data_IF_886810155223
#
_entry.id   IF_886810155223
#
_cell.length_a   1.000
_cell.length_b   1.000
_cell.length_c   1.000
_cell.angle_alpha   90.00
_cell.angle_beta   90.00
_cell.angle_gamma   90.00
#
_symmetry.space_group_name_H-M   'P 1'
#
loop_
_entity.id
_entity.type
_entity.pdbx_description
1 polymer ?
#
# COMPACT_ATOMS: atom_id res chain seq x y z
N UNK A 1 -5.81 -27.37 4.96
CA UNK A 1 -5.13 -26.68 5.31
C UNK A 1 -4.69 -25.51 4.06
N UNK A 2 -4.82 -26.29 2.76
CA UNK A 2 -4.51 -24.80 1.62
C UNK A 2 -6.00 -23.75 1.37
N UNK A 3 -6.94 -24.40 1.99
CA UNK A 3 -8.25 -23.87 1.26
C UNK A 3 -8.38 -22.32 2.51
N UNK A 4 -7.61 -22.57 3.24
CA UNK A 4 -7.62 -21.22 4.36
C UNK A 4 -6.37 -20.29 4.21
N UNK A 5 -5.08 -20.56 3.65
CA UNK A 5 -4.05 -20.07 3.19
C UNK A 5 -4.40 -19.34 1.90
N UNK A 6 -4.97 -19.80 0.68
CA UNK A 6 -5.24 -19.38 -0.31
C UNK A 6 -6.14 -18.06 -0.08
N UNK A 7 -7.59 -18.47 0.57
CA UNK A 7 -8.31 -17.22 1.11
C UNK A 7 -7.82 -15.86 2.19
N UNK A 8 -6.60 -16.09 2.89
CA UNK A 8 -5.97 -15.31 3.25
C UNK A 8 -4.99 -14.58 2.47
N UNK A 9 -4.61 -15.61 1.62
CA UNK A 9 -3.63 -14.99 0.43
C UNK A 9 -4.76 -13.58 -0.46
N UNK A 10 -5.96 -14.19 -1.18
CA UNK A 10 -6.43 -13.17 -1.64
C UNK A 10 -6.94 -11.99 -1.08
N UNK A 11 -7.21 -11.95 0.23
CA UNK A 11 -7.86 -10.97 0.69
C UNK A 11 -6.30 -10.01 1.24
N UNK A 12 -4.99 -10.63 1.80
CA UNK A 12 -3.91 -9.78 1.47
C UNK A 12 -3.48 -9.34 0.01
N UNK A 13 -3.76 -9.82 -1.29
CA UNK A 13 -3.57 -9.44 -2.06
C UNK A 13 -4.77 -7.99 -2.91
N UNK A 14 -6.27 -8.53 -2.00
CA UNK A 14 -7.35 -7.43 -2.39
C UNK A 14 -6.51 -6.09 -1.75
N UNK A 15 -6.13 -6.26 -0.11
CA UNK A 15 -5.69 -5.30 0.58
C UNK A 15 -3.88 -4.16 -0.30
N UNK A 16 -3.54 -5.00 -0.28
CA UNK A 16 -2.22 -4.87 -1.48
C UNK A 16 -2.74 -4.16 -2.96
N UNK A 17 -3.26 -4.18 -3.71
CA UNK A 17 -4.27 -4.15 -4.47
C UNK A 17 -4.76 -2.56 -4.31
N UNK A 18 -5.88 -2.34 -3.36
CA UNK A 18 -6.67 -1.19 -2.79
C UNK A 18 -5.25 -0.42 -2.07
N UNK A 19 -4.68 -0.50 -1.57
CA UNK A 19 -3.46 0.04 -1.23
C UNK A 19 -2.23 0.85 -1.87
N UNK A 20 -2.07 0.17 -2.71
CA UNK A 20 -1.20 0.16 -4.21
C UNK A 20 -2.38 1.41 -5.03
N UNK A 21 -3.61 1.21 -5.29
CA UNK A 21 -4.43 1.84 -6.12
C UNK A 21 -4.38 3.53 -5.17
N UNK A 22 -4.44 3.05 -3.76
CA UNK A 22 -4.65 4.66 -2.68
C UNK A 22 -3.15 5.47 -3.25
N UNK A 23 -2.15 4.35 -2.98
CA UNK A 23 -0.74 5.38 -3.38
C UNK A 23 -0.15 5.86 -4.40
N UNK A 24 -1.15 5.07 -5.38
CA UNK A 24 -0.81 5.42 -6.95
C UNK A 24 -1.98 7.08 -7.20
N UNK A 25 -2.99 6.93 -6.61
CA UNK A 25 -3.72 8.35 -6.81
C UNK A 25 -3.15 9.42 -5.76
N UNK A 26 -2.38 9.06 -4.27
CA UNK A 26 -1.53 9.93 -4.11
C UNK A 26 -0.14 10.54 -4.51
N UNK A 27 0.63 9.53 -4.96
CA UNK A 27 1.69 9.72 -6.17
C UNK A 27 1.40 10.67 -7.28
N UNK A 28 -0.16 10.60 -8.10
CA UNK A 28 -0.34 11.56 -9.16
C UNK A 28 -0.84 12.85 -8.10
N UNK A 29 -1.43 12.66 -7.19
CA UNK A 29 -1.85 14.22 -6.63
C UNK A 29 -0.01 14.67 -6.07
N UNK A 30 0.63 13.95 -5.60
CA UNK A 30 1.40 14.75 -5.34
C UNK A 30 2.38 15.03 -7.11
N UNK A 31 2.46 14.19 -8.06
CA UNK A 31 2.91 15.14 -9.26
C UNK A 31 2.30 16.46 -10.05
N UNK A 32 0.80 16.29 -9.42
CA UNK A 32 -0.08 17.75 -10.34
C UNK A 32 0.29 18.88 -9.24
N UNK A 33 0.44 18.43 -8.02
CA UNK A 33 0.80 19.34 -7.15
C UNK A 33 2.11 20.19 -7.14
N UNK A 34 3.36 19.43 -7.10
CA UNK A 34 4.06 19.47 -7.60
C UNK A 34 4.51 20.66 -9.01
N UNK A 35 3.65 20.46 -9.59
CA UNK A 35 3.75 21.58 -10.65
C UNK A 35 3.26 22.73 -10.54
N UNK A 36 2.50 22.92 -9.37
CA UNK A 36 1.61 24.37 -8.98
C UNK A 36 2.26 24.84 -7.67
N UNK A 37 3.56 24.01 -7.43
CA UNK A 37 3.94 24.78 -6.06
C UNK A 37 3.79 24.66 -4.68
N UNK A 38 2.28 24.32 -4.49
CA UNK A 38 1.45 24.28 -3.21
C UNK A 38 2.33 22.62 -2.18
N UNK A 39 3.14 23.51 -1.94
CA UNK A 39 3.91 22.48 -0.51
C UNK A 39 2.72 22.08 0.58
N UNK A 40 1.79 22.34 1.05
CA UNK A 40 1.02 21.91 1.99
C UNK A 40 0.47 20.90 1.46
N UNK A 41 0.42 20.79 0.10
CA UNK A 41 -0.64 19.36 -0.26
C UNK A 41 0.40 18.38 -0.49
N UNK A 42 1.41 18.65 -1.12
CA UNK A 42 3.21 17.84 -1.16
C UNK A 42 3.13 16.94 0.07
N UNK A 43 3.34 17.43 1.30
CA UNK A 43 3.45 16.73 2.14
C UNK A 43 2.32 15.88 2.97
N UNK A 44 1.23 16.61 2.73
CA UNK A 44 -0.34 15.97 3.13
C UNK A 44 -0.21 14.67 2.33
N UNK A 45 0.28 14.36 0.75
CA UNK A 45 0.56 13.00 -0.44
C UNK A 45 1.93 12.31 0.33
N UNK A 46 3.01 13.46 1.01
CA UNK A 46 3.73 12.33 1.62
C UNK A 46 3.62 11.86 2.75
N UNK A 47 2.57 11.96 3.71
CA UNK A 47 2.13 11.52 4.87
C UNK A 47 1.26 9.98 4.56
N UNK A 48 0.37 11.33 3.60
CA UNK A 48 -0.75 9.29 3.23
C UNK A 48 0.18 8.36 2.08
N UNK A 49 1.17 8.87 1.63
CA UNK A 49 2.13 7.58 1.24
C UNK A 49 2.97 6.49 1.76
N UNK A 50 2.95 7.10 2.90
CA UNK A 50 4.08 7.45 4.24
C UNK A 50 3.46 5.97 4.85
N UNK A 51 1.73 6.24 5.18
CA UNK A 51 1.08 5.57 6.02
C UNK A 51 0.37 4.00 4.76
N UNK A 52 0.87 4.22 3.42
CA UNK A 52 0.51 2.93 2.58
C UNK A 52 1.68 2.44 2.97
N UNK A 53 3.07 2.74 2.71
CA UNK A 53 4.80 2.15 2.92
C UNK A 53 4.44 1.34 4.03
N UNK A 54 4.23 1.77 4.99
CA UNK A 54 3.87 0.84 6.63
C UNK A 54 3.13 -0.06 6.30
N UNK A 55 2.06 0.17 5.91
CA UNK A 55 1.12 -1.01 5.79
C UNK A 55 1.65 -2.09 4.67
N UNK A 56 2.41 -1.58 3.25
CA UNK A 56 2.96 -2.64 2.24
C UNK A 56 3.51 -3.26 3.42
N UNK A 57 4.35 -2.51 4.28
CA UNK A 57 5.53 -3.64 4.79
C UNK A 57 4.90 -4.56 5.61
N UNK A 58 3.88 -4.17 6.33
CA UNK A 58 3.24 -4.88 7.27
C UNK A 58 2.56 -6.60 6.48
N UNK A 59 2.48 -5.78 5.27
CA UNK A 59 1.51 -7.28 4.21
C UNK A 59 2.51 -8.03 4.06
N UNK A 60 3.78 -7.24 3.45
CA UNK A 60 4.90 -8.06 3.07
C UNK A 60 5.29 -9.20 4.20
N UNK A 61 5.16 -8.71 5.70
CA UNK A 61 5.73 -9.54 7.03
C UNK A 61 5.06 -10.67 6.90
N UNK A 62 3.32 -10.60 6.69
CA UNK A 62 2.59 -11.01 7.12
C UNK A 62 2.83 -12.12 5.70
N UNK A 63 2.57 -12.30 4.50
CA UNK A 63 3.08 -12.89 3.15
C UNK A 63 4.32 -13.67 3.30
N UNK A 64 5.75 -13.29 4.04
CA UNK A 64 6.39 -13.99 4.36
C UNK A 64 6.38 -15.28 5.19
N UNK A 65 5.80 -14.83 6.30
CA UNK A 65 5.51 -15.23 7.50
C UNK A 65 4.97 -16.88 6.71
N UNK A 66 3.71 -16.31 6.03
CA UNK A 66 2.96 -17.24 5.20
C UNK A 66 3.63 -18.42 4.61
N UNK A 67 3.99 -17.82 3.77
CA UNK A 67 5.19 -18.34 2.53
C UNK A 67 6.21 -19.69 3.52
N UNK A 68 6.67 -19.35 4.96
CA UNK A 68 7.33 -20.00 5.70
C UNK A 68 7.01 -20.88 6.26
N UNK A 69 5.56 -20.63 6.63
CA UNK A 69 4.72 -21.92 6.92
C UNK A 69 4.19 -22.94 5.86
N UNK A 70 4.42 -22.88 4.91
CA UNK A 70 3.67 -23.12 3.98
C UNK A 70 4.77 -24.54 3.09
#
# INVERSE_FOLDING_TARGET
MDYFVEKATFVLRAIQGGAGAYGAVMLAIMGYHYMTKNRQKIEEAQDGMKNVGIGFLVVMGAEAIIRFLQ
#
